data_IF_011980096980
#
_entry.id   IF_011980096980
#
_cell.length_a   1.000
_cell.length_b   1.000
_cell.length_c   1.000
_cell.angle_alpha   90.00
_cell.angle_beta   90.00
_cell.angle_gamma   90.00
#
_symmetry.space_group_name_H-M   'P 1'
#
loop_
_entity.id
_entity.type
_entity.pdbx_description
1 polymer ?
#
# COMPACT_ATOMS: atom_id res chain seq x y z
N UNK A 1 8.84 4.70 26.00
CA UNK A 1 8.59 3.53 27.63
C UNK A 1 9.43 3.80 28.29
N UNK A 2 9.23 3.78 29.45
CA UNK A 2 9.86 3.58 30.89
C UNK A 2 10.50 2.71 31.22
N UNK A 3 11.89 2.43 31.12
CA UNK A 3 12.27 0.88 31.46
C UNK A 3 11.54 0.86 32.83
N UNK A 4 11.44 1.67 33.74
CA UNK A 4 10.58 1.02 35.23
C UNK A 4 9.58 0.18 35.05
N UNK A 5 8.85 0.59 33.72
CA UNK A 5 7.65 -0.09 33.75
C UNK A 5 7.80 -1.69 33.55
N UNK A 6 8.85 -2.49 33.11
CA UNK A 6 9.21 -3.91 32.70
C UNK A 6 8.92 -4.40 34.05
N UNK A 7 8.03 -5.86 34.02
CA UNK A 7 8.46 -6.84 35.38
C UNK A 7 9.88 -6.90 35.41
N UNK A 8 10.13 -7.30 36.35
CA UNK A 8 12.03 -7.50 36.96
C UNK A 8 12.32 -8.99 36.52
N UNK A 9 11.40 -9.88 35.64
CA UNK A 9 11.95 -11.17 34.87
C UNK A 9 12.68 -10.94 33.98
N UNK A 10 11.60 -9.70 32.94
CA UNK A 10 11.11 -8.79 31.54
C UNK A 10 12.77 -8.15 31.66
N UNK A 11 13.30 -7.23 32.77
CA UNK A 11 14.12 -6.49 32.82
C UNK A 11 15.44 -6.87 32.94
N UNK A 12 15.36 -8.17 33.84
CA UNK A 12 17.04 -9.02 33.64
C UNK A 12 16.96 -9.60 32.11
N UNK A 13 15.56 -9.85 31.47
CA UNK A 13 15.62 -10.77 30.14
C UNK A 13 16.64 -9.92 29.16
N UNK A 14 15.74 -8.76 28.92
CA UNK A 14 15.63 -7.06 27.82
C UNK A 14 16.51 -6.13 28.31
N UNK A 15 16.55 -5.63 29.64
CA UNK A 15 16.63 -4.67 30.09
C UNK A 15 16.39 -3.36 29.62
N UNK A 16 17.09 -1.96 29.25
CA UNK A 16 17.34 -1.34 28.32
C UNK A 16 17.18 -1.24 26.81
N UNK A 17 17.99 -2.68 26.26
CA UNK A 17 18.61 -3.06 25.32
C UNK A 17 17.53 -3.32 24.13
N UNK A 18 16.42 -3.99 24.74
CA UNK A 18 15.17 -4.23 23.88
C UNK A 18 14.91 -2.57 22.83
N UNK A 19 14.94 -1.54 23.80
CA UNK A 19 14.13 -0.23 22.87
C UNK A 19 15.52 0.27 22.24
N UNK A 20 16.87 0.27 22.38
CA UNK A 20 17.52 0.81 21.50
C UNK A 20 17.73 0.25 20.45
N UNK A 21 17.39 -1.32 20.66
CA UNK A 21 18.08 -2.55 19.49
C UNK A 21 16.40 -2.43 18.64
N UNK A 22 15.24 -1.84 18.97
CA UNK A 22 14.24 -1.88 18.12
C UNK A 22 14.36 -0.52 17.34
N UNK A 23 15.53 0.75 17.98
CA UNK A 23 15.88 2.02 17.53
C UNK A 23 16.75 1.89 16.25
N UNK A 24 17.71 1.19 16.78
CA UNK A 24 18.97 0.69 15.56
C UNK A 24 18.36 -0.13 14.21
N UNK A 25 17.33 -0.94 14.64
CA UNK A 25 16.50 -1.88 13.56
C UNK A 25 16.11 -0.35 12.74
N UNK A 26 15.04 -0.05 13.27
CA UNK A 26 14.23 1.06 12.14
C UNK A 26 14.83 2.04 11.52
N UNK A 27 16.33 2.75 12.43
CA UNK A 27 17.60 3.15 11.35
C UNK A 27 17.93 2.90 10.09
N UNK A 28 18.44 1.77 10.66
CA UNK A 28 19.00 0.54 9.88
C UNK A 28 17.73 0.15 8.49
N UNK A 29 17.32 -0.05 8.63
CA UNK A 29 15.73 -0.29 7.56
C UNK A 29 15.26 0.89 7.27
N UNK A 30 15.45 2.22 7.35
CA UNK A 30 15.07 3.38 6.93
C UNK A 30 16.15 3.73 6.23
N UNK A 31 17.18 3.59 6.27
CA UNK A 31 18.45 4.12 5.55
C UNK A 31 18.36 2.58 4.65
N UNK A 32 17.96 2.05 4.31
CA UNK A 32 17.93 0.56 3.44
C UNK A 32 16.94 0.95 2.54
N UNK A 33 15.43 1.73 3.04
CA UNK A 33 14.06 2.29 2.49
C UNK A 33 14.49 3.27 1.44
N UNK A 34 14.94 4.02 2.27
CA UNK A 34 15.42 5.66 1.67
C UNK A 34 16.28 5.31 0.18
N UNK A 35 17.68 4.29 0.16
CA UNK A 35 18.13 4.00 -0.96
C UNK A 35 17.70 2.97 -1.98
N UNK A 36 17.22 2.33 -1.39
CA UNK A 36 16.45 1.54 -2.68
C UNK A 36 15.73 1.71 -3.33
N UNK A 37 14.33 2.48 -2.40
CA UNK A 37 13.04 3.32 -3.13
C UNK A 37 12.88 4.69 -3.41
N UNK A 38 14.88 5.36 -3.21
CA UNK A 38 14.84 6.59 -3.69
C UNK A 38 13.82 7.58 -2.96
N UNK A 39 13.90 7.14 -1.79
CA UNK A 39 13.08 8.26 -0.78
C UNK A 39 13.72 9.58 -0.17
N UNK A 40 14.92 9.71 -0.68
CA UNK A 40 15.53 11.05 -0.17
C UNK A 40 15.09 12.76 0.30
N UNK A 41 14.15 12.59 -0.59
CA UNK A 41 13.05 13.86 -0.25
C UNK A 41 11.92 13.41 1.08
N UNK A 42 12.27 12.56 1.75
CA UNK A 42 11.15 12.24 2.64
C UNK A 42 12.05 11.73 3.91
N UNK A 43 10.76 12.35 5.22
CA UNK A 43 11.02 11.36 6.06
C UNK A 43 10.41 10.52 6.32
N UNK A 44 10.33 9.26 6.75
CA UNK A 44 10.08 8.00 6.82
C UNK A 44 10.04 7.23 7.91
N UNK A 45 8.60 6.79 8.32
CA UNK A 45 8.15 6.12 9.22
C UNK A 45 7.44 5.03 9.86
N UNK A 46 7.90 4.04 10.30
CA UNK A 46 7.09 2.80 10.16
C UNK A 46 6.07 2.62 11.18
N UNK A 47 4.76 1.65 10.80
CA UNK A 47 4.22 1.45 11.34
C UNK A 47 3.20 -0.10 10.83
N UNK A 48 2.06 -0.44 11.71
CA UNK A 48 2.21 -1.60 11.53
C UNK A 48 1.17 -2.01 10.34
N UNK A 49 0.60 -1.30 9.87
CA UNK A 49 -0.33 -1.58 8.76
C UNK A 49 -0.92 0.04 8.28
N UNK A 50 -1.46 -0.01 7.22
CA UNK A 50 -2.22 1.04 6.44
C UNK A 50 -3.04 1.74 6.92
N UNK A 51 -4.19 1.10 7.56
CA UNK A 51 -5.01 1.37 8.82
C UNK A 51 -4.69 2.12 9.72
N UNK A 52 -3.95 1.47 10.71
CA UNK A 52 -3.29 2.18 11.67
C UNK A 52 -2.68 3.76 11.33
N UNK A 53 -1.95 3.21 10.26
CA UNK A 53 -1.41 4.49 9.66
C UNK A 53 -2.16 5.65 9.44
N UNK A 54 -3.21 5.60 8.66
CA UNK A 54 -4.60 6.27 8.49
C UNK A 54 -5.03 6.68 9.53
N UNK A 55 -5.24 6.17 10.44
CA UNK A 55 -6.13 6.38 11.73
C UNK A 55 -4.96 7.11 12.82
N UNK A 56 -3.78 7.05 12.55
CA UNK A 56 -2.98 7.78 12.93
C UNK A 56 -2.56 9.30 12.39
N UNK A 57 -2.71 9.75 10.99
CA UNK A 57 -3.12 10.98 10.27
C UNK A 57 -3.92 11.49 10.16
N UNK A 58 -5.31 10.74 10.32
CA UNK A 58 -6.41 11.48 10.46
C UNK A 58 -6.09 12.12 12.02
N UNK A 59 -6.33 11.36 12.77
CA UNK A 59 -5.85 11.83 14.33
C UNK A 59 -4.92 13.05 14.67
N UNK A 60 -3.63 13.14 13.74
CA UNK A 60 -2.96 14.17 13.79
C UNK A 60 -2.87 15.33 12.97
N UNK A 61 -3.69 14.87 11.58
CA UNK A 61 -4.23 16.27 10.84
C UNK A 61 -5.41 16.96 11.27
N UNK A 62 -6.01 15.99 12.12
CA UNK A 62 -7.48 16.84 13.02
C UNK A 62 -6.35 17.53 14.28
N UNK A 63 -5.70 17.21 15.07
CA UNK A 63 -4.78 17.68 15.79
C UNK A 63 -4.41 19.25 15.66
N UNK A 64 -3.81 19.07 14.11
CA UNK A 64 -3.26 20.16 13.28
C UNK A 64 -4.56 21.11 12.34
N UNK A 65 -5.99 21.11 12.83
CA UNK A 65 -6.66 21.88 12.56
C UNK A 65 -6.90 22.21 11.04
N UNK A 66 -6.40 20.24 10.28
CA UNK A 66 -6.40 19.85 9.20
C UNK A 66 -7.64 18.95 9.00
N UNK A 67 -8.75 18.63 8.02
CA UNK A 67 -9.61 17.77 8.05
C UNK A 67 -8.77 16.70 7.41
N UNK A 68 -8.65 15.83 7.31
CA UNK A 68 -8.91 14.63 6.28
C UNK A 68 -10.10 14.23 5.73
N UNK A 69 -10.57 14.58 4.28
CA UNK A 69 -11.53 14.19 3.56
C UNK A 69 -11.41 13.03 2.98
N UNK A 70 -11.94 11.87 2.32
CA UNK A 70 -12.19 11.31 1.15
C UNK A 70 -12.73 11.64 0.06
N UNK A 71 -11.58 11.99 -1.11
CA UNK A 71 -12.32 12.50 -2.20
C UNK A 71 -13.16 11.15 -2.69
N UNK A 72 -14.15 11.99 -3.25
CA UNK A 72 -15.59 11.03 -3.76
C UNK A 72 -14.79 9.79 -4.93
N UNK A 73 -15.56 8.83 -4.75
CA UNK A 73 -15.20 7.91 -5.74
C UNK A 73 -13.16 7.70 -5.72
N UNK A 74 -12.26 8.28 -5.07
CA UNK A 74 -11.30 7.76 -5.19
C UNK A 74 -10.99 6.38 -3.95
N UNK A 75 -11.22 5.90 -3.37
CA UNK A 75 -11.31 4.96 -2.18
C UNK A 75 -11.59 3.79 -2.54
N UNK A 76 -10.75 2.73 -1.55
CA UNK A 76 -11.24 1.51 -1.68
C UNK A 76 -12.17 0.94 -0.12
N UNK A 77 -13.30 0.75 -0.55
CA UNK A 77 -13.81 0.54 0.93
C UNK A 77 -13.39 -0.42 1.93
N UNK A 78 -13.03 -0.80 2.63
CA UNK A 78 -13.14 -0.31 4.15
C UNK A 78 -13.05 0.88 5.18
N UNK A 79 -11.91 1.78 4.12
CA UNK A 79 -10.90 2.49 4.39
C UNK A 79 -12.33 3.69 5.27
N UNK A 80 -13.21 4.26 4.40
CA UNK A 80 -14.34 5.16 4.96
C UNK A 80 -14.87 4.80 6.28
N UNK A 81 -15.03 3.63 6.93
CA UNK A 81 -15.30 3.90 8.03
C UNK A 81 -14.00 4.17 9.12
N UNK A 82 -12.84 4.51 8.93
CA UNK A 82 -11.96 5.29 9.55
C UNK A 82 -12.20 6.82 10.17
N UNK A 83 -13.11 7.22 8.77
CA UNK A 83 -13.22 8.89 8.88
C UNK A 83 -14.71 9.12 9.08
N UNK A 84 -15.34 10.27 9.93
CA UNK A 84 -16.67 10.92 9.94
C UNK A 84 -16.52 11.72 8.68
N UNK A 85 -17.94 11.21 8.47
CA UNK A 85 -18.89 11.70 7.05
C UNK A 85 -18.53 13.07 6.66
N UNK A 86 -18.10 12.88 5.26
CA UNK A 86 -18.06 14.03 4.31
C UNK A 86 -18.74 15.60 4.96
N UNK A 87 -17.54 16.02 5.19
CA UNK A 87 -18.01 17.79 5.32
C UNK A 87 -18.31 17.97 3.60
N UNK A 88 -19.46 18.81 3.82
CA UNK A 88 -19.50 19.18 2.71
C UNK A 88 -18.96 20.55 2.09
N UNK A 89 -18.60 20.39 0.82
CA UNK A 89 -17.78 21.44 -0.04
C UNK A 89 -17.93 22.78 0.01
N UNK A 90 -19.37 23.63 0.66
CA UNK A 90 -19.84 24.39 0.31
C UNK A 90 -19.88 25.26 1.78
N UNK A 91 -19.21 24.37 2.91
CA UNK A 91 -18.94 25.12 4.30
C UNK A 91 -18.15 26.46 3.57
N UNK A 92 -18.53 27.63 3.95
CA UNK A 92 -17.69 28.95 3.42
C UNK A 92 -17.33 29.39 5.06
N UNK A 93 -16.26 29.17 5.10
CA UNK A 93 -15.63 28.89 6.67
C UNK A 93 -14.60 27.84 6.96
N UNK A 94 -13.17 27.59 7.25
CA UNK A 94 -12.54 27.36 7.62
C UNK A 94 -12.27 25.90 7.96
N UNK A 95 -12.35 24.78 7.18
CA UNK A 95 -11.15 24.01 6.97
C UNK A 95 -10.07 23.86 5.86
N UNK A 96 -9.10 23.98 5.74
CA UNK A 96 -8.30 23.51 4.33
C UNK A 96 -7.84 22.14 4.59
N UNK A 97 -9.23 21.53 3.99
CA UNK A 97 -9.15 19.58 4.29
C UNK A 97 -8.08 19.15 3.39
N UNK A 98 -7.04 18.26 3.90
CA UNK A 98 -6.68 17.55 3.01
C UNK A 98 -6.83 16.54 2.41
N UNK A 99 -7.41 15.82 1.11
CA UNK A 99 -7.91 14.67 1.13
C UNK A 99 -7.37 13.38 0.97
N UNK A 100 -7.29 12.43 1.15
CA UNK A 100 -6.98 11.09 0.82
C UNK A 100 -7.44 10.73 -0.65
N UNK A 101 -6.36 9.70 -1.12
CA UNK A 101 -6.25 9.37 -2.35
C UNK A 101 -5.82 8.12 -2.95
N UNK A 102 -6.31 7.01 -3.08
CA UNK A 102 -6.21 5.93 -3.48
C UNK A 102 -5.64 5.78 -4.74
N UNK A 103 -4.09 5.77 -4.75
CA UNK A 103 -3.55 5.50 -6.19
C UNK A 103 -3.99 4.72 -7.24
N UNK A 104 -4.36 3.15 -7.00
CA UNK A 104 -4.57 2.10 -7.62
C UNK A 104 -5.73 1.68 -7.08
N UNK A 105 -7.03 1.76 -7.57
CA UNK A 105 -7.88 1.17 -6.98
C UNK A 105 -7.48 -0.48 -7.06
N UNK A 106 -7.49 -1.16 -6.05
CA UNK A 106 -7.39 -2.69 -5.63
C UNK A 106 -8.69 -3.35 -6.77
N UNK A 107 -9.76 -3.11 -6.41
CA UNK A 107 -11.12 -3.64 -7.21
C UNK A 107 -11.05 -3.43 -8.66
N UNK A 108 -10.99 -1.79 -9.43
CA UNK A 108 -11.26 -1.74 -10.72
C UNK A 108 -10.16 -1.78 -11.53
N UNK A 109 -8.88 -1.48 -11.10
CA UNK A 109 -7.68 -0.92 -11.53
C UNK A 109 -7.43 0.25 -12.07
N UNK A 110 -8.12 1.43 -11.63
CA UNK A 110 -8.42 2.57 -11.76
C UNK A 110 -7.31 3.10 -11.70
N UNK A 111 -6.59 3.55 -12.23
CA UNK A 111 -5.39 4.95 -11.57
C UNK A 111 -5.93 6.30 -11.13
N UNK A 112 -5.55 6.78 -10.31
CA UNK A 112 -6.25 8.30 -9.99
C UNK A 112 -4.75 8.87 -9.87
N UNK A 113 -4.82 10.24 -11.30
CA UNK A 113 -3.80 10.92 -11.46
C UNK A 113 -3.54 11.91 -10.54
N UNK A 114 -2.05 11.80 -10.25
CA UNK A 114 -1.61 12.64 -8.94
C UNK A 114 -1.02 13.80 -8.68
N UNK A 115 -0.93 14.23 -10.49
CA UNK A 115 -1.36 15.48 -11.32
C UNK A 115 -1.59 16.48 -10.68
N UNK A 116 -1.16 17.87 -10.13
CA UNK A 116 -2.03 19.18 -9.86
C UNK A 116 -2.59 18.63 -8.57
N UNK A 117 -2.44 18.00 -7.53
CA UNK A 117 -3.16 17.72 -6.68
C UNK A 117 -2.33 18.51 -5.41
N UNK A 118 -1.87 19.52 -5.75
CA UNK A 118 -1.82 20.89 -4.82
C UNK A 118 -0.82 20.70 -3.55
N UNK A 119 0.16 19.57 -3.34
CA UNK A 119 0.98 19.24 -2.51
C UNK A 119 0.45 18.85 -1.41
N UNK A 120 -1.04 18.39 -0.80
CA UNK A 120 -1.91 18.55 0.36
C UNK A 120 -2.48 17.28 -0.10
N UNK A 121 -2.55 16.24 -0.38
CA UNK A 121 -3.28 14.79 -0.23
C UNK A 121 -2.55 13.96 0.20
N UNK A 122 -3.25 13.21 1.08
CA UNK A 122 -2.55 11.64 1.41
C UNK A 122 -2.97 10.67 0.78
N UNK A 123 -1.77 9.80 0.22
CA UNK A 123 -1.61 9.35 -1.29
C UNK A 123 -1.33 7.48 -0.29
N UNK A 124 -2.81 6.86 -0.59
CA UNK A 124 -2.82 5.13 -0.45
C UNK A 124 -1.83 4.64 -2.09
N UNK A 125 -1.02 4.63 -1.57
CA UNK A 125 0.49 4.20 -2.22
C UNK A 125 0.37 2.51 -2.69
N UNK A 126 -0.52 1.65 -1.82
CA UNK A 126 -0.76 -0.07 -1.77
C UNK A 126 -0.48 -0.85 -3.29
N UNK A 127 -1.03 0.00 -3.84
CA UNK A 127 -0.72 -0.78 -5.48
C UNK A 127 0.01 0.11 -6.44
N UNK A 128 0.59 1.09 -6.08
CA UNK A 128 1.63 1.82 -6.96
C UNK A 128 3.04 1.97 -6.18
N UNK A 129 3.44 1.60 -4.83
CA UNK A 129 4.30 1.30 -4.43
C UNK A 129 5.07 0.36 -4.55
N UNK A 130 6.72 0.50 -5.17
CA UNK A 130 7.22 -0.84 -5.45
C UNK A 130 6.87 -1.37 -6.85
N UNK A 131 6.14 -1.11 -7.74
CA UNK A 131 5.66 -1.71 -8.91
C UNK A 131 6.59 -0.09 -10.42
N UNK A 132 5.49 -0.54 -11.45
CA UNK A 132 5.97 0.84 -12.44
C UNK A 132 5.32 1.92 -12.22
N UNK A 133 4.83 2.43 -11.31
CA UNK A 133 3.27 3.32 -10.90
C UNK A 133 4.53 3.90 -9.77
N UNK A 134 5.76 3.56 -9.36
CA UNK A 134 6.54 3.75 -8.15
C UNK A 134 6.75 5.45 -8.15
N UNK A 135 7.40 5.95 -9.40
CA UNK A 135 8.27 7.37 -9.61
C UNK A 135 6.99 7.94 -9.50
N UNK A 136 5.88 7.88 -10.23
CA UNK A 136 4.87 8.76 -10.16
C UNK A 136 4.49 9.33 -8.72
N UNK A 137 4.35 7.69 -7.89
CA UNK A 137 3.99 8.23 -6.72
C UNK A 137 4.83 9.18 -5.78
N UNK A 138 6.18 8.76 -5.42
CA UNK A 138 7.55 9.47 -5.16
C UNK A 138 7.73 11.13 -6.12
N UNK A 139 6.97 11.03 -7.12
CA UNK A 139 7.23 12.61 -7.35
C UNK A 139 6.08 13.33 -7.25
N UNK A 140 4.75 12.75 -7.07
CA UNK A 140 3.81 13.76 -7.12
C UNK A 140 3.21 13.60 -5.55
N UNK A 141 3.75 12.97 -4.58
CA UNK A 141 2.98 12.71 -3.56
C UNK A 141 3.87 13.47 -2.26
N UNK A 142 3.13 14.12 -2.12
CA UNK A 142 3.56 15.25 -0.57
C UNK A 142 3.62 13.82 0.62
N UNK A 143 2.21 13.18 1.16
CA UNK A 143 2.61 12.04 1.81
C UNK A 143 1.94 10.65 1.37
N UNK A 144 1.99 9.82 1.52
CA UNK A 144 1.75 8.08 0.97
C UNK A 144 2.35 7.11 2.07
N UNK A 145 1.62 6.47 1.78
CA UNK A 145 1.34 5.23 2.62
C UNK A 145 1.43 4.07 2.33
N UNK A 146 2.13 3.16 2.32
CA UNK A 146 2.31 2.06 1.48
C UNK A 146 3.06 0.28 2.07
N UNK A 147 2.19 -0.53 2.36
CA UNK A 147 2.71 -1.69 2.97
C UNK A 147 4.12 -2.80 2.39
N UNK A 148 4.50 -3.17 3.18
CA UNK A 148 6.24 -3.54 2.63
C UNK A 148 6.01 -4.80 2.22
N UNK A 149 4.82 -5.70 2.32
CA UNK A 149 4.66 -6.68 2.03
C UNK A 149 3.89 -7.35 0.88
N UNK A 150 3.45 -6.24 0.28
CA UNK A 150 2.79 -6.33 -1.28
C UNK A 150 3.71 -6.08 -2.60
N UNK A 151 3.85 -5.20 -3.05
CA UNK A 151 4.92 -5.17 -4.58
C UNK A 151 6.44 -5.08 -3.63
N UNK A 152 6.79 -4.64 -2.48
CA UNK A 152 7.96 -4.30 -2.09
C UNK A 152 8.25 -5.76 -1.84
N UNK A 153 7.40 -6.98 -1.10
CA UNK A 153 7.60 -8.13 -0.39
C UNK A 153 9.01 -8.53 0.14
N UNK A 154 8.89 -7.41 1.22
CA UNK A 154 9.74 -7.07 2.33
C UNK A 154 9.30 -7.85 3.84
N UNK A 155 8.43 -7.54 4.02
CA UNK A 155 7.51 -8.04 5.13
C UNK A 155 6.54 -7.67 5.20
N UNK A 156 5.49 -8.95 6.66
CA UNK A 156 4.41 -8.43 6.78
C UNK A 156 4.24 -7.74 8.28
N UNK A 157 3.40 -6.87 8.80
CA UNK A 157 3.08 -6.38 9.73
C UNK A 157 4.30 -4.32 9.84
N UNK A 158 4.50 -4.53 8.39
CA UNK A 158 5.18 -3.29 8.40
C UNK A 158 4.55 -2.73 7.04
N UNK A 159 3.96 -1.41 7.29
CA UNK A 159 3.84 -0.14 6.49
C UNK A 159 4.79 1.28 6.79
N UNK A 160 4.91 1.90 5.32
CA UNK A 160 5.68 3.25 5.46
C UNK A 160 5.00 4.18 5.10
N UNK A 161 5.16 4.92 6.26
CA UNK A 161 4.50 7.04 5.75
C UNK A 161 6.08 7.39 5.48
N UNK A 162 5.50 8.07 4.29
CA UNK A 162 6.67 8.78 3.67
C UNK A 162 6.14 10.08 3.92
N UNK A 163 7.04 10.98 4.18
CA UNK A 163 6.37 12.61 4.33
C UNK A 163 7.44 13.69 3.71
N UNK A 164 6.94 14.36 3.10
CA UNK A 164 7.91 15.45 2.06
C UNK A 164 8.34 16.59 3.68
N UNK A 165 9.16 16.76 3.64
CA UNK A 165 9.51 17.80 5.48
C UNK A 165 9.04 18.95 5.14
N UNK A 166 9.22 19.47 3.62
CA UNK A 166 8.67 21.00 2.99
C UNK A 166 7.36 20.91 3.16
N UNK A 167 6.32 20.17 3.38
CA UNK A 167 4.89 20.76 3.09
C UNK A 167 4.52 19.75 4.56
N UNK A 168 5.22 19.97 5.43
CA UNK A 168 4.94 19.54 6.91
C UNK A 168 5.81 19.66 7.84
N UNK A 169 4.82 20.69 9.20
CA UNK A 169 6.07 20.92 10.05
C UNK A 169 6.89 19.81 10.93
N UNK A 170 7.64 20.66 11.39
CA UNK A 170 8.90 19.56 12.03
C UNK A 170 7.93 19.00 13.46
N UNK A 171 7.14 19.42 13.77
CA UNK A 171 6.14 19.16 15.14
C UNK A 171 5.26 18.03 14.53
N UNK A 172 4.41 18.10 13.49
CA UNK A 172 3.54 17.34 12.97
C UNK A 172 4.97 15.55 12.99
N UNK A 173 6.12 15.83 12.02
CA UNK A 173 6.93 15.01 11.82
C UNK A 173 7.13 14.40 13.26
N UNK A 174 7.89 15.20 14.26
CA UNK A 174 8.55 14.45 15.68
C UNK A 174 7.10 13.71 16.22
N UNK A 175 5.85 13.83 16.18
CA UNK A 175 4.64 13.46 16.46
C UNK A 175 4.15 11.99 16.03
N UNK A 176 4.50 12.04 14.56
CA UNK A 176 5.00 10.53 13.63
C UNK A 176 5.74 9.34 14.65
N UNK A 177 7.02 10.08 14.77
CA UNK A 177 8.04 9.35 15.59
C UNK A 177 7.65 9.19 17.03
N UNK A 178 7.01 9.84 17.58
CA UNK A 178 6.39 9.33 18.66
C UNK A 178 5.42 8.08 18.63
N UNK A 179 4.18 8.17 17.58
CA UNK A 179 3.54 7.03 17.15
C UNK A 179 4.27 5.96 16.48
N UNK A 180 5.49 5.71 16.03
CA UNK A 180 6.04 4.63 15.14
C UNK A 180 6.80 4.39 16.18
N UNK A 181 7.23 4.59 17.43
CA UNK A 181 8.11 4.44 18.27
C UNK A 181 6.74 3.07 19.36
N UNK A 182 6.34 3.49 19.63
CA UNK A 182 4.96 2.84 20.03
C UNK A 182 3.98 1.94 19.76
N UNK A 183 4.60 1.74 17.96
CA UNK A 183 3.52 0.95 16.93
C UNK A 183 4.63 -0.17 16.88
N UNK A 184 5.62 -0.23 16.23
CA UNK A 184 6.21 -1.12 15.80
C UNK A 184 7.07 -1.77 16.48
N UNK A 185 7.16 -3.27 16.36
CA UNK A 185 7.62 -4.73 17.25
C UNK A 185 9.54 -4.76 16.59
N UNK A 186 9.66 -5.34 17.17
CA UNK A 186 11.34 -5.85 16.55
C UNK A 186 11.43 -6.79 15.29
N UNK A 187 10.24 -7.99 15.62
CA UNK A 187 10.20 -8.87 14.73
C UNK A 187 10.10 -8.72 12.89
N UNK A 188 8.63 -8.04 13.09
CA UNK A 188 9.09 -7.36 11.66
C UNK A 188 9.96 -6.61 10.55
N UNK A 189 10.88 -5.72 11.29
CA UNK A 189 12.20 -5.24 11.06
C UNK A 189 13.06 -5.91 10.99
N UNK A 190 13.59 -7.28 11.92
CA UNK A 190 14.20 -7.93 11.12
C UNK A 190 14.03 -8.62 10.20
N UNK A 191 13.09 -9.29 9.98
CA UNK A 191 12.41 -9.72 8.27
C UNK A 191 12.44 -8.93 7.57
N UNK A 192 12.23 -8.08 8.11
CA UNK A 192 12.53 -6.79 6.77
C UNK A 192 14.00 -6.53 6.32
N UNK A 193 14.73 -6.26 7.68
CA UNK A 193 16.28 -5.99 7.18
C UNK A 193 16.51 -7.48 6.27
N UNK A 194 16.53 -8.65 6.85
CA UNK A 194 16.93 -10.23 6.21
C UNK A 194 16.22 -10.14 4.60
N UNK A 195 15.36 -9.99 4.47
CA UNK A 195 14.43 -10.04 3.38
C UNK A 195 15.26 -8.71 2.47
N UNK A 196 16.04 -7.83 2.92
CA UNK A 196 16.61 -6.95 1.67
C UNK A 196 18.08 -7.17 1.91
N UNK A 197 18.60 -8.26 2.60
CA UNK A 197 19.95 -8.51 2.10
C UNK A 197 20.64 -9.56 1.65
N UNK A 198 18.82 -10.51 1.26
CA UNK A 198 19.39 -11.63 0.47
C UNK A 198 19.88 -11.15 -0.51
N UNK A 199 20.72 -12.16 -1.22
CA UNK A 199 21.60 -12.03 -2.67
C UNK A 199 20.82 -11.75 -3.55
N UNK A 200 19.26 -12.83 -3.75
CA UNK A 200 18.55 -13.11 -4.80
C UNK A 200 17.05 -12.09 -4.81
N UNK A 201 17.33 -10.93 -3.69
CA UNK A 201 15.97 -10.15 -3.53
C UNK A 201 16.28 -9.05 -4.32
N UNK A 202 15.41 -8.88 -5.01
CA UNK A 202 15.20 -7.80 -6.09
C UNK A 202 13.51 -6.52 -5.57
N UNK A 203 14.10 -5.39 -5.99
CA UNK A 203 12.96 -4.36 -4.96
C UNK A 203 11.53 -4.24 -5.27
N UNK A 204 11.51 -4.04 -6.47
CA UNK A 204 9.86 -3.84 -7.71
C UNK A 204 9.73 -5.01 -8.34
N UNK A 205 8.08 -5.39 -8.18
CA UNK A 205 7.11 -5.92 -8.94
C UNK A 205 6.97 -5.13 -10.16
N UNK A 206 7.67 -5.91 -11.11
CA UNK A 206 8.18 -5.30 -12.49
C UNK A 206 6.97 -6.13 -13.12
N UNK A 207 6.25 -7.07 -12.96
CA UNK A 207 4.80 -7.42 -13.92
C UNK A 207 4.02 -6.54 -14.49
N UNK A 208 3.87 -6.90 -15.68
CA UNK A 208 2.54 -5.75 -16.18
C UNK A 208 1.59 -6.72 -16.66
N UNK A 209 0.51 -6.06 -16.91
CA UNK A 209 -0.48 -6.95 -17.64
C UNK A 209 -1.15 -5.62 -18.41
N UNK A 210 -1.45 -6.11 -19.59
CA UNK A 210 -2.36 -5.07 -20.55
C UNK A 210 -3.60 -5.52 -20.90
N UNK A 211 -4.34 -4.17 -21.47
CA UNK A 211 -5.87 -4.82 -21.57
C UNK A 211 -6.01 -5.75 -22.23
N UNK A 212 -7.03 -7.07 -21.35
CA UNK A 212 -7.28 -7.90 -21.68
C UNK A 212 -8.72 -7.76 -22.55
N UNK A 213 -8.98 -8.51 -23.66
CA UNK A 213 -10.51 -9.02 -23.84
C UNK A 213 -10.51 -10.29 -24.72
N UNK A 214 -11.23 -11.18 -23.87
CA UNK A 214 -10.98 -12.48 -24.12
C UNK A 214 -12.45 -12.94 -24.20
N UNK A 215 -12.47 -13.47 -25.59
CA UNK A 215 -14.05 -14.46 -25.94
C UNK A 215 -13.85 -15.84 -24.94
N UNK A 216 -14.68 -16.11 -24.49
CA UNK A 216 -14.34 -17.84 -23.80
C UNK A 216 -15.63 -18.57 -24.54
N UNK A 217 -14.56 -19.75 -24.17
CA UNK A 217 -16.13 -21.06 -25.29
C UNK A 217 -17.58 -20.93 -24.48
N UNK A 218 -17.79 -20.84 -23.13
CA UNK A 218 -19.05 -20.16 -23.35
C UNK A 218 -20.22 -19.39 -23.77
N UNK A 219 -19.18 -18.80 -24.71
CA UNK A 219 -20.41 -17.50 -25.17
C UNK A 219 -19.78 -16.05 -23.88
N UNK A 220 -19.33 -16.72 -22.58
CA UNK A 220 -19.13 -14.97 -22.04
C UNK A 220 -17.72 -14.40 -22.83
N UNK A 221 -17.94 -13.08 -22.61
CA UNK A 221 -16.94 -12.31 -23.14
C UNK A 221 -15.92 -11.53 -21.71
N UNK A 222 -14.99 -11.40 -21.46
CA UNK A 222 -14.38 -10.86 -20.48
C UNK A 222 -13.40 -9.64 -20.77
N UNK A 223 -13.69 -8.24 -20.46
CA UNK A 223 -12.82 -7.49 -20.28
C UNK A 223 -12.51 -6.77 -19.33
N UNK A 224 -11.14 -6.83 -19.44
CA UNK A 224 -10.22 -6.07 -18.28
C UNK A 224 -10.41 -4.81 -17.84
N UNK A 225 -10.90 -4.30 -16.84
CA UNK A 225 -11.23 -2.73 -16.16
C UNK A 225 -10.03 -2.54 -16.10
N UNK A 226 -9.08 -2.72 -15.19
CA UNK A 226 -7.70 -1.67 -15.09
C UNK A 226 -7.30 -1.37 -16.20
N UNK A 227 -6.08 -0.12 -15.66
CA UNK A 227 -5.62 0.10 -17.09
C UNK A 227 -4.38 -0.73 -17.02
N UNK A 228 -3.95 -0.51 -18.49
CA UNK A 228 -2.13 -1.21 -18.53
C UNK A 228 -1.16 -1.05 -17.96
N UNK A 229 0.03 -1.64 -17.79
CA UNK A 229 0.91 -1.09 -16.97
C UNK A 229 0.78 -2.11 -15.65
N UNK A 230 -0.42 -2.27 -15.10
CA UNK A 230 -0.80 -3.13 -13.69
C UNK A 230 -0.01 -4.11 -13.54
N UNK A 231 0.87 -4.47 -12.24
CA UNK A 231 0.81 -6.01 -11.91
C UNK A 231 -0.29 -6.92 -11.24
N UNK A 232 -1.66 -6.47 -12.20
CA UNK A 232 -2.61 -7.38 -12.21
C UNK A 232 -3.84 -6.63 -13.41
N UNK A 233 -4.91 -7.19 -13.44
CA UNK A 233 -6.18 -7.14 -14.39
C UNK A 233 -7.17 -7.69 -13.47
N UNK A 234 -8.22 -6.70 -13.59
CA UNK A 234 -9.55 -6.82 -13.02
C UNK A 234 -10.84 -6.64 -13.91
N UNK A 235 -11.64 -7.98 -13.78
CA UNK A 235 -12.60 -8.06 -14.10
C UNK A 235 -13.98 -8.35 -13.81
N UNK A 236 -15.28 -7.68 -14.07
CA UNK A 236 -15.93 -7.68 -13.98
C UNK A 236 -16.71 -9.10 -13.82
N UNK A 237 -17.46 -10.44 -12.95
CA UNK A 237 -17.87 -11.48 -13.52
C UNK A 237 -18.87 -11.16 -12.09
N UNK A 238 -19.51 -12.30 -12.72
CA UNK A 238 -21.00 -12.80 -12.08
C UNK A 238 -20.77 -13.33 -10.83
N UNK A 239 -21.65 -13.97 -9.99
CA UNK A 239 -21.24 -14.40 -8.84
C UNK A 239 -20.31 -15.91 -9.50
N UNK A 240 -19.26 -16.33 -8.78
CA UNK A 240 -18.75 -17.73 -9.19
C UNK A 240 -19.18 -18.37 -8.28
N UNK A 241 -18.68 -19.54 -8.22
CA UNK A 241 -19.25 -21.11 -7.43
C UNK A 241 -18.27 -21.39 -6.78
N UNK A 242 -18.51 -22.27 -5.68
CA UNK A 242 -17.16 -22.28 -4.90
C UNK A 242 -16.19 -23.26 -5.62
N UNK A 243 -16.19 -24.07 -6.68
CA UNK A 243 -15.17 -24.81 -7.18
C UNK A 243 -14.32 -23.67 -7.85
N UNK A 244 -15.33 -22.13 -8.52
CA UNK A 244 -14.23 -21.86 -9.44
C UNK A 244 -13.52 -20.96 -8.37
N UNK A 245 -14.26 -19.97 -7.32
CA UNK A 245 -13.58 -19.73 -6.04
C UNK A 245 -12.09 -20.33 -5.82
N UNK A 246 -12.35 -21.77 -5.67
CA UNK A 246 -11.10 -22.64 -5.24
C UNK A 246 -10.29 -22.16 -6.16
N UNK A 247 -10.29 -22.46 -7.62
CA UNK A 247 -9.55 -22.32 -8.82
C UNK A 247 -8.47 -21.27 -9.05
N UNK A 248 -9.80 -20.32 -8.33
CA UNK A 248 -9.64 -18.29 -8.42
C UNK A 248 -8.06 -18.31 -7.28
N UNK A 249 -8.33 -19.14 -6.22
CA UNK A 249 -7.26 -18.69 -5.26
C UNK A 249 -5.80 -19.94 -5.85
N UNK A 250 -5.71 -20.70 -6.98
CA UNK A 250 -4.72 -21.46 -7.45
C UNK A 250 -3.72 -20.76 -8.16
N UNK A 251 -4.64 -19.91 -8.90
CA UNK A 251 -4.41 -18.90 -9.84
C UNK A 251 -3.60 -17.28 -9.74
N UNK A 252 -3.48 -17.17 -8.38
CA UNK A 252 -3.21 -16.03 -7.85
C UNK A 252 -3.99 -15.06 -8.03
N UNK A 253 -5.60 -15.50 -7.98
CA UNK A 253 -6.82 -14.57 -8.07
C UNK A 253 -7.54 -14.19 -6.90
N UNK A 254 -8.44 -13.08 -6.70
CA UNK A 254 -8.80 -13.16 -5.86
C UNK A 254 -10.12 -12.25 -6.64
N UNK A 255 -11.29 -12.77 -5.72
CA UNK A 255 -12.64 -12.60 -6.15
C UNK A 255 -13.43 -11.73 -4.50
N UNK A 256 -13.90 -10.34 -5.29
CA UNK A 256 -13.99 -9.83 -4.53
C UNK A 256 -15.89 -9.28 -4.63
N UNK A 257 -16.58 -9.98 -3.77
CA UNK A 257 -17.76 -10.01 -3.49
C UNK A 257 -18.52 -8.83 -3.71
N UNK A 258 -18.28 -7.76 -2.76
CA UNK A 258 -19.01 -6.62 -2.88
C UNK A 258 -18.69 -5.73 -3.95
N UNK A 259 -17.57 -6.03 -5.04
CA UNK A 259 -17.73 -5.42 -6.58
C UNK A 259 -17.67 -6.24 -7.22
N UNK A 260 -18.39 -7.25 -7.30
CA UNK A 260 -18.26 -8.62 -8.36
C UNK A 260 -17.29 -8.45 -9.39
N UNK A 261 -15.97 -8.58 -9.00
CA UNK A 261 -14.88 -8.19 -9.24
C UNK A 261 -14.00 -9.30 -8.89
N UNK A 262 -13.55 -9.85 -10.54
CA UNK A 262 -12.20 -11.07 -9.86
C UNK A 262 -10.99 -10.32 -10.19
N UNK A 263 -10.30 -10.21 -9.57
CA UNK A 263 -8.39 -9.91 -10.51
C UNK A 263 -7.57 -11.03 -9.98
N UNK A 264 -6.66 -11.20 -10.82
CA UNK A 264 -5.82 -11.72 -11.52
C UNK A 264 -4.44 -11.11 -11.61
N UNK A 265 -3.31 -11.18 -10.16
CA UNK A 265 -2.68 -10.70 -10.11
C UNK A 265 -0.99 -11.62 -10.64
N UNK A 266 -0.20 -10.55 -10.77
CA UNK A 266 1.24 -11.60 -11.34
C UNK A 266 2.26 -10.22 -10.66
N UNK A 267 3.49 -11.24 -10.48
CA UNK A 267 4.14 -10.98 -9.65
C UNK A 267 5.88 -11.33 -10.98
N UNK A 268 6.69 -10.68 -11.07
CA UNK A 268 7.77 -10.99 -11.19
C UNK A 268 8.74 -9.81 -10.69
N UNK A 269 9.81 -10.56 -10.43
CA UNK A 269 11.15 -9.73 -9.25
C UNK A 269 11.79 -8.83 -10.48
N UNK A 270 12.74 -7.87 -10.05
CA UNK A 270 13.83 -6.97 -10.88
C UNK A 270 13.72 -5.48 -10.39
N UNK A 271 14.27 -4.85 -11.14
CA UNK A 271 14.52 -3.73 -10.77
C UNK A 271 13.52 -2.19 -11.48
N UNK A 272 13.88 -1.30 -11.45
CA UNK A 272 12.95 -0.13 -11.20
C UNK A 272 12.42 0.25 -12.86
N UNK A 273 13.78 -0.17 -13.94
CA UNK A 273 13.86 0.21 -14.86
C UNK A 273 13.22 -1.27 -16.09
N UNK A 274 12.57 -2.04 -15.19
CA UNK A 274 12.51 -3.54 -15.88
C UNK A 274 10.85 -3.48 -15.94
N UNK A 275 10.30 -4.32 -17.37
CA UNK A 275 9.20 -4.65 -16.88
C UNK A 275 8.62 -6.13 -17.51
N UNK A 276 7.69 -6.59 -17.07
CA UNK A 276 8.10 -8.17 -17.80
C UNK A 276 6.60 -8.35 -17.94
N UNK A 277 6.40 -8.21 -19.46
CA UNK A 277 4.71 -8.90 -19.70
C UNK A 277 3.57 -9.57 -19.14
N UNK A 278 3.02 -9.82 -18.67
CA UNK A 278 2.43 -10.95 -18.31
C UNK A 278 1.21 -11.35 -18.42
N UNK A 279 0.50 -10.74 -19.87
CA UNK A 279 -0.75 -10.49 -19.87
C UNK A 279 -1.01 -11.86 -20.67
N UNK A 280 -0.25 -12.58 -21.43
CA UNK A 280 -0.52 -14.34 -21.70
C UNK A 280 -0.91 -14.76 -20.92
N UNK A 281 -0.18 -15.02 -19.81
CA UNK A 281 -0.37 -15.72 -18.46
C UNK A 281 -1.40 -15.77 -17.95
N UNK A 282 -2.17 -14.20 -18.06
CA UNK A 282 -3.31 -14.06 -17.41
C UNK A 282 -4.45 -14.53 -18.03
N UNK A 283 -4.40 -13.90 -20.03
CA UNK A 283 -5.26 -14.87 -20.81
C UNK A 283 -5.10 -16.68 -20.25
N UNK A 284 -4.59 -17.21 -20.10
CA UNK A 284 -4.24 -18.72 -19.91
C UNK A 284 -4.89 -19.31 -18.81
N UNK A 285 -4.90 -18.27 -17.62
CA UNK A 285 -5.22 -18.59 -16.93
C UNK A 285 -7.07 -18.05 -16.47
N UNK A 286 -7.44 -17.23 -17.25
CA UNK A 286 -9.23 -16.98 -17.22
C UNK A 286 -9.28 -18.21 -18.01
N UNK A 287 -8.57 -18.63 -19.09
CA UNK A 287 -9.17 -19.68 -19.65
C UNK A 287 -9.22 -21.17 -19.43
N UNK A 288 -8.27 -21.44 -18.08
CA UNK A 288 -8.29 -22.85 -17.35
C UNK A 288 -9.57 -22.38 -16.37
N UNK A 289 -10.08 -21.60 -15.86
CA UNK A 289 -11.03 -20.93 -15.06
C UNK A 289 -12.34 -21.58 -15.88
N UNK A 290 -12.28 -20.79 -16.88
CA UNK A 290 -13.61 -21.01 -17.18
C UNK A 290 -14.26 -22.35 -18.78
N UNK A 291 -12.55 -23.45 -18.58
CA UNK A 291 -12.81 -24.47 -19.51
C UNK A 291 -13.54 -25.79 -18.49
N UNK A 292 -14.71 -26.04 -19.66
CA UNK A 292 -15.44 -27.09 -18.89
C UNK A 292 -14.56 -28.30 -18.51
N UNK A 293 -14.39 -28.90 -17.52
CA UNK A 293 -13.79 -30.87 -17.81
C UNK A 293 -15.05 -31.45 -18.01
#
# INVERSE_FOLDING_TARGET
MDPSSLSPALQQQHGDHYYREVNRLREVLRDKLTTVYRLGDYDIFLVQSVRVGLAMLSHLLHKHKMSLNLAAHHHYQPIELLFSKPVPIDAPGQNSGINMVTHVNPYTGAINDLDGLNHKTVVDGSHSFATGLHDELVNNSSIFLAPLHKHASVAVGLTLIAVRPEHYSCLFRSELRLFEGSTVSQRPLQEAIAAMEAPDWQPYNVASVEKIDLPLANGLRLTSLSASGLPFACFPVATLSDDQLHKVKQINGSYFEHTHTLRISRWARGNRLQQVDSTGSVIDDLARLWSQK
#
